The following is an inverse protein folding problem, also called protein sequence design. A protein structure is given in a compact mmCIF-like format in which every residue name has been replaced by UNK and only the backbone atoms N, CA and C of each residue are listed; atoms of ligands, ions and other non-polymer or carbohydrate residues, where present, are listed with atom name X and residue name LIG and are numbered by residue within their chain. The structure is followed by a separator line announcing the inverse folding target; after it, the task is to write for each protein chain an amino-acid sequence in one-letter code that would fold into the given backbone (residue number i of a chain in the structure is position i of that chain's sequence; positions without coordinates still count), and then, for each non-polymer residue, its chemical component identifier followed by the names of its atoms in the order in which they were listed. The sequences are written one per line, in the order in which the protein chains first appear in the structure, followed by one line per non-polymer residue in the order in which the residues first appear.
data_IF_403086046977
#
_entry.id   IF_403086046977
#
_cell.length_a   1.000
_cell.length_b   1.000
_cell.length_c   1.000
_cell.angle_alpha   90.00
_cell.angle_beta   90.00
_cell.angle_gamma   90.00
#
_symmetry.space_group_name_H-M   'P 1'
#
loop_
_entity.id
_entity.type
_entity.pdbx_description
1 polymer ?
#
# COMPACT_ATOMS: atom_id res chain seq x y z
N UNK A 1 -0.43 22.02 -0.42
CA UNK A 1 -0.26 20.94 -0.53
C UNK A 1 0.36 19.71 -0.03
N UNK A 2 0.17 18.66 -0.50
CA UNK A 2 1.28 17.92 0.58
C UNK A 2 0.31 17.12 1.30
N UNK A 3 -0.34 17.20 2.34
CA UNK A 3 -1.29 16.89 3.05
C UNK A 3 -2.45 17.34 3.21
N UNK A 4 -3.65 15.68 2.85
CA UNK A 4 -4.70 16.49 3.16
C UNK A 4 -5.33 15.24 4.09
N UNK A 5 -6.69 15.70 4.79
CA UNK A 5 -6.96 14.66 5.38
C UNK A 5 -8.54 14.18 5.30
N UNK A 6 -9.19 13.42 5.10
CA UNK A 6 -10.15 12.73 5.00
C UNK A 6 -10.83 12.02 6.21
N UNK A 7 -11.83 11.91 7.34
CA UNK A 7 -12.05 10.95 8.49
C UNK A 7 -13.78 10.00 7.29
N UNK A 8 -12.85 9.02 7.89
CA UNK A 8 -13.87 7.77 7.66
C UNK A 8 -14.56 7.50 8.40
N UNK A 9 -15.34 6.60 8.49
CA UNK A 9 -16.62 5.82 9.49
C UNK A 9 -15.71 5.72 10.30
N UNK A 10 -16.32 5.48 11.22
CA UNK A 10 -15.83 5.04 12.54
C UNK A 10 -14.89 6.12 13.38
N UNK A 11 -14.44 7.17 13.11
CA UNK A 11 -13.59 8.50 13.25
C UNK A 11 -12.03 8.20 12.67
N UNK A 12 -11.96 7.55 11.95
CA UNK A 12 -10.36 7.34 11.57
C UNK A 12 -10.00 8.35 10.29
N UNK A 13 -9.35 9.05 10.64
CA UNK A 13 -8.76 9.90 9.92
C UNK A 13 -7.66 9.51 9.04
N UNK A 14 -7.98 9.91 7.95
CA UNK A 14 -7.17 9.71 6.57
C UNK A 14 -6.28 10.74 5.94
N UNK A 15 -4.94 10.69 5.94
CA UNK A 15 -3.92 11.95 5.63
C UNK A 15 -3.07 11.71 4.31
N UNK A 16 -3.48 12.20 3.76
CA UNK A 16 -2.42 12.04 2.18
C UNK A 16 -1.54 13.31 2.05
N UNK A 17 -0.24 12.65 1.64
CA UNK A 17 0.98 13.10 1.40
C UNK A 17 1.84 12.62 0.08
N UNK A 18 1.01 13.73 -0.42
CA UNK A 18 0.94 13.13 -2.36
C UNK A 18 2.12 13.86 -2.67
N UNK A 19 3.62 13.28 -3.75
CA UNK A 19 4.39 13.86 -3.92
C UNK A 19 3.54 14.83 -5.68
N UNK A 20 3.32 15.58 -5.85
CA UNK A 20 2.96 16.30 -7.30
C UNK A 20 3.30 15.87 -8.73
N UNK A 21 4.21 15.15 -8.64
CA UNK A 21 5.12 14.80 -9.48
C UNK A 21 5.15 13.03 -9.36
N UNK A 22 5.02 12.34 -8.74
CA UNK A 22 4.83 11.15 -8.83
C UNK A 22 3.45 10.44 -9.82
N UNK A 23 3.51 10.18 -10.59
CA UNK A 23 2.45 9.80 -11.28
C UNK A 23 2.58 7.99 -11.75
N UNK A 24 0.97 7.62 -12.06
CA UNK A 24 1.13 5.87 -12.15
C UNK A 24 1.12 6.24 -13.73
N UNK A 25 2.00 5.33 -14.31
CA UNK A 25 2.20 4.86 -15.40
C UNK A 25 1.54 3.53 -15.93
N UNK A 26 0.20 3.37 -15.93
CA UNK A 26 -0.93 2.36 -16.28
C UNK A 26 -2.86 3.09 -15.87
N UNK A 27 -3.27 2.11 -16.16
CA UNK A 27 -5.01 2.02 -16.58
C UNK A 27 -5.21 2.74 -14.83
N UNK A 28 -6.11 3.55 -14.86
CA UNK A 28 -6.13 3.94 -14.03
C UNK A 28 -7.49 3.36 -13.15
N UNK A 29 -7.90 2.45 -13.88
CA UNK A 29 -8.99 1.38 -13.15
C UNK A 29 -8.12 0.47 -12.15
N UNK A 30 -6.37 -0.19 -12.71
CA UNK A 30 -5.58 -0.73 -11.67
C UNK A 30 -5.00 0.29 -10.79
N UNK A 31 -5.04 1.63 -10.72
CA UNK A 31 -4.98 2.54 -9.82
C UNK A 31 -5.56 2.42 -8.93
N UNK A 32 -7.38 2.92 -9.23
CA UNK A 32 -8.04 3.01 -7.84
C UNK A 32 -8.49 1.32 -7.40
N UNK A 33 -7.92 0.39 -8.08
CA UNK A 33 -8.80 -0.72 -7.43
C UNK A 33 -7.18 -1.28 -6.44
N UNK A 34 -5.66 -0.75 -6.78
CA UNK A 34 -4.53 -1.03 -5.93
C UNK A 34 -5.45 -0.11 -4.59
N UNK A 35 -5.12 1.30 -4.75
CA UNK A 35 -5.43 1.82 -3.40
C UNK A 35 -6.63 1.82 -3.07
N UNK A 36 -8.11 1.43 -3.59
CA UNK A 36 -9.23 1.14 -2.59
C UNK A 36 -8.89 0.04 -2.07
N UNK A 37 -8.14 -1.08 -2.11
CA UNK A 37 -7.93 -2.21 -1.45
C UNK A 37 -7.45 -2.26 -0.49
N UNK A 38 -6.03 -1.21 -0.90
CA UNK A 38 -5.00 -1.39 0.49
C UNK A 38 -5.53 -0.40 1.71
N UNK A 39 -6.26 0.81 1.07
CA UNK A 39 -6.97 1.74 1.93
C UNK A 39 -8.20 1.05 2.86
N UNK A 40 -8.75 0.01 2.03
CA UNK A 40 -9.84 -0.64 2.90
C UNK A 40 -9.51 -1.37 4.36
N UNK A 41 -8.29 -2.30 3.58
CA UNK A 41 -7.29 -2.94 4.16
C UNK A 41 -6.66 -2.09 5.68
N UNK A 42 -6.44 -0.77 5.24
CA UNK A 42 -5.99 0.22 6.28
C UNK A 42 -7.30 0.33 7.38
N UNK A 43 -8.03 0.76 6.59
CA UNK A 43 -9.24 1.21 7.48
C UNK A 43 -9.63 0.02 8.21
N UNK A 44 -9.82 -0.99 8.19
CA UNK A 44 -10.23 -1.98 8.78
C UNK A 44 -9.41 -2.18 10.36
N UNK A 45 -8.04 -1.95 10.07
CA UNK A 45 -7.13 -2.06 11.12
C UNK A 45 -7.24 -0.62 11.59
N UNK A 46 -7.05 -0.05 11.49
CA UNK A 46 -6.47 1.20 11.96
C UNK A 46 -7.12 1.48 13.46
N UNK A 47 -6.88 2.18 14.46
CA UNK A 47 -7.50 2.43 15.29
C UNK A 47 -8.17 3.92 14.95
N UNK A 48 -7.16 4.51 14.81
CA UNK A 48 -7.77 6.17 14.43
C UNK A 48 -6.79 7.04 13.48
N UNK A 49 -6.00 6.55 12.58
CA UNK A 49 -5.10 7.38 11.74
C UNK A 49 -4.80 5.96 10.53
N UNK A 50 -4.42 6.78 9.43
CA UNK A 50 -4.14 6.09 8.42
C UNK A 50 -3.44 6.89 7.36
N UNK A 51 -2.28 6.15 6.95
CA UNK A 51 -1.49 7.50 5.72
C UNK A 51 -1.24 7.13 4.86
N UNK A 52 -1.52 7.50 3.56
CA UNK A 52 -1.49 7.27 2.14
C UNK A 52 -0.35 8.41 1.94
N UNK A 53 1.20 7.50 1.13
CA UNK A 53 1.97 8.61 0.76
C UNK A 53 2.15 8.47 -0.87
N UNK A 54 3.47 9.20 -1.73
CA UNK A 54 3.37 8.94 -2.78
C UNK A 54 4.92 9.56 -3.13
N UNK A 55 6.17 8.83 -3.46
CA UNK A 55 6.67 9.52 -3.91
C UNK A 55 7.31 8.98 -4.86
N UNK A 56 8.18 9.88 -5.66
CA UNK A 56 9.58 9.03 -6.64
C UNK A 56 10.69 8.73 -6.59
N UNK A 57 11.22 7.52 -6.37
CA UNK A 57 12.49 7.29 -5.89
C UNK A 57 13.30 6.98 -7.25
N UNK A 58 14.80 7.22 -6.91
CA UNK A 58 15.81 6.57 -7.92
C UNK A 58 15.83 4.90 -7.67
N UNK A 59 16.08 4.13 -8.62
CA UNK A 59 16.41 2.77 -8.41
C UNK A 59 17.95 2.60 -7.86
N UNK A 60 17.46 1.51 -7.14
CA UNK A 60 19.35 1.46 -6.81
C UNK A 60 19.88 0.52 -8.14
N UNK A 61 21.46 1.07 -8.12
CA UNK A 61 22.66 1.11 -9.07
C UNK A 61 21.81 0.92 -10.86
N UNK A 62 20.73 1.95 -10.72
CA UNK A 62 19.95 1.99 -12.31
C UNK A 62 19.76 3.70 -12.48
N UNK A 63 19.90 4.22 -13.57
CA UNK A 63 19.58 5.35 -14.14
C UNK A 63 17.82 5.68 -13.66
N UNK A 64 17.59 4.62 -13.53
CA UNK A 64 16.13 4.63 -14.00
C UNK A 64 15.11 5.22 -12.71
N UNK A 65 14.38 5.28 -12.26
CA UNK A 65 12.94 5.82 -11.10
C UNK A 65 11.83 4.95 -11.14
N UNK A 66 11.01 5.00 -10.12
CA UNK A 66 10.43 4.18 -9.40
C UNK A 66 9.63 5.38 -8.58
N UNK A 67 8.18 4.85 -8.57
CA UNK A 67 6.91 5.34 -8.12
C UNK A 67 6.58 4.64 -6.74
N UNK A 68 6.92 5.03 -5.99
CA UNK A 68 6.24 4.96 -4.74
C UNK A 68 5.33 5.19 -3.84
N UNK A 69 4.13 4.11 -3.54
CA UNK A 69 3.06 4.70 -2.95
C UNK A 69 2.90 3.79 -1.63
N UNK A 70 2.88 4.24 -0.24
CA UNK A 70 2.69 3.46 0.36
C UNK A 70 1.30 4.09 1.80
N UNK A 71 0.80 3.01 2.35
CA UNK A 71 -0.19 2.55 2.93
C UNK A 71 -0.29 2.27 4.37
N UNK A 72 -0.42 3.07 5.55
CA UNK A 72 0.09 2.38 6.92
C UNK A 72 -0.73 3.38 7.90
N UNK A 73 -1.14 2.56 8.63
CA UNK A 73 -2.31 2.28 9.78
C UNK A 73 -1.76 2.29 11.30
N UNK A 74 -2.30 2.96 12.16
CA UNK A 74 -2.08 3.17 13.70
C UNK A 74 -2.65 1.63 14.21
N UNK A 75 -2.64 0.75 13.45
CA UNK A 75 -3.78 -0.87 13.82
C UNK A 75 -2.44 -1.27 15.01
N UNK A 76 -2.57 -2.76 15.17
CA UNK A 76 -1.56 -4.00 15.36
C UNK A 76 -0.84 -4.10 15.15
N UNK A 77 -0.73 -3.60 13.40
CA UNK A 77 0.41 -4.54 12.87
C UNK A 77 0.44 -5.70 12.57
N UNK A 78 1.06 -6.19 11.56
CA UNK A 78 1.05 -7.61 11.36
C UNK A 78 2.35 -8.51 11.33
N UNK A 79 2.07 -9.44 12.75
CA UNK A 79 2.72 -10.27 12.66
C UNK A 79 4.50 -10.81 11.92
N UNK A 80 5.36 -10.71 12.24
CA UNK A 80 6.41 -11.31 11.10
C UNK A 80 6.56 -12.45 10.74
N UNK A 81 5.66 -13.29 11.35
CA UNK A 81 5.21 -14.44 11.00
C UNK A 81 4.28 -14.78 9.89
N UNK A 82 3.23 -13.52 10.10
CA UNK A 82 2.27 -13.62 8.83
C UNK A 82 2.43 -12.90 7.69
N UNK A 83 3.57 -12.22 7.87
CA UNK A 83 3.64 -10.87 6.55
C UNK A 83 4.17 -11.92 5.20
N UNK A 84 4.93 -13.16 5.86
CA UNK A 84 4.88 -13.72 4.68
C UNK A 84 3.82 -14.40 3.57
N UNK A 85 3.18 -14.85 4.53
CA UNK A 85 1.88 -15.38 4.26
C UNK A 85 0.99 -14.13 3.44
N UNK A 86 0.93 -12.99 4.12
CA UNK A 86 0.32 -11.71 3.41
C UNK A 86 0.95 -11.87 2.05
N UNK A 87 2.36 -11.86 1.92
CA UNK A 87 2.87 -11.41 0.49
C UNK A 87 2.71 -12.87 -0.15
N UNK A 88 2.14 -14.11 0.45
CA UNK A 88 2.34 -14.80 -0.62
C UNK A 88 0.44 -15.28 -1.03
N UNK A 89 -0.45 -14.26 -0.91
CA UNK A 89 -1.59 -14.11 -1.09
C UNK A 89 -1.68 -14.04 -2.74
N UNK A 90 -1.15 -13.82 -3.29
CA UNK A 90 -1.39 -13.94 -4.65
C UNK A 90 -1.42 -15.31 -4.97
N UNK A 91 -1.21 -16.02 -4.21
CA UNK A 91 -1.81 -18.09 -4.02
C UNK A 91 -3.31 -17.84 -3.72
N UNK A 92 -3.92 -17.81 -3.90
CA UNK A 92 -5.56 -17.75 -3.56
C UNK A 92 -5.41 -19.01 -2.36
N UNK A 93 -6.68 -18.91 -1.96
CA UNK A 93 -7.53 -20.04 -1.04
C UNK A 93 -6.98 -19.70 0.15
N UNK A 94 -6.54 -18.75 0.44
CA UNK A 94 -6.11 -19.35 1.98
C UNK A 94 -5.60 -17.45 2.38
N UNK A 95 -7.32 -16.90 2.23
CA UNK A 95 -7.96 -15.99 2.68
C UNK A 95 -8.09 -15.49 4.21
N UNK A 96 -7.02 -16.68 4.72
CA UNK A 96 -7.82 -17.05 5.96
C UNK A 96 -6.38 -16.05 7.07
N UNK A 97 -5.66 -15.13 6.61
CA UNK A 97 -4.83 -14.35 6.91
C UNK A 97 -5.55 -13.43 7.74
N UNK A 98 -6.15 -13.42 8.97
CA UNK A 98 -6.69 -12.70 9.79
C UNK A 98 -7.53 -11.10 9.03
N UNK A 99 -8.15 -11.46 8.17
CA UNK A 99 -9.14 -10.49 7.64
C UNK A 99 -8.10 -9.79 6.03
N UNK A 100 -7.11 -10.04 5.76
CA UNK A 100 -6.10 -9.53 5.25
C UNK A 100 -6.52 -10.43 3.74
N UNK A 101 -7.79 -10.82 3.48
CA UNK A 101 -7.49 -11.38 2.17
C UNK A 101 -7.49 -11.37 1.00
N UNK A 102 -8.98 -11.49 0.61
CA UNK A 102 -8.75 -11.53 -0.93
C UNK A 102 -7.94 -10.04 -1.71
N UNK A 103 -8.52 -8.69 -0.98
CA UNK A 103 -8.21 -7.41 -1.80
C UNK A 103 -6.54 -7.46 -1.91
N UNK A 104 -5.85 -8.24 -0.72
CA UNK A 104 -4.06 -7.98 -1.01
C UNK A 104 -3.96 -8.71 -2.12
N UNK A 105 -4.75 -9.88 -2.29
CA UNK A 105 -4.06 -10.78 -3.53
C UNK A 105 -4.45 -10.04 -4.99
N UNK A 106 -5.89 -9.41 -4.97
CA UNK A 106 -5.56 -8.37 -5.96
C UNK A 106 -4.64 -7.70 -6.17
N UNK A 107 -4.42 -6.55 -5.42
CA UNK A 107 -2.83 -5.53 -5.80
C UNK A 107 -1.80 -6.50 -5.66
N UNK A 108 -1.47 -7.69 -5.29
CA UNK A 108 -0.30 -8.53 -5.60
C UNK A 108 -0.18 -8.68 -7.13
N UNK A 109 -1.42 -9.27 -7.75
CA UNK A 109 -1.70 -9.41 -8.96
C UNK A 109 -1.28 -8.35 -10.05
N UNK A 110 -2.10 -7.07 -9.59
CA UNK A 110 -1.78 -6.14 -10.50
C UNK A 110 -0.28 -5.37 -10.44
N UNK A 111 0.46 -5.44 -9.05
CA UNK A 111 1.73 -5.10 -8.86
C UNK A 111 2.48 -6.00 -9.62
N UNK A 112 2.01 -7.44 -9.90
CA UNK A 112 3.17 -8.30 -10.84
C UNK A 112 2.57 -7.36 -12.08
N UNK A 113 1.57 -7.22 -12.61
CA UNK A 113 1.40 -6.99 -13.97
C UNK A 113 2.02 -5.64 -14.65
N UNK A 114 2.64 -5.35 -13.09
CA UNK A 114 3.27 -3.87 -13.49
C UNK A 114 4.88 -3.82 -13.34
N UNK A 115 5.35 -4.86 -13.33
CA UNK A 115 6.19 -5.30 -12.85
C UNK A 115 7.19 -4.81 -11.44
N UNK A 116 6.57 -4.66 -10.47
CA UNK A 116 6.15 -3.91 -9.22
C UNK A 116 6.57 -4.76 -8.22
N UNK A 117 6.59 -4.29 -7.27
CA UNK A 117 7.01 -5.16 -5.84
C UNK A 117 5.85 -4.65 -4.82
N UNK A 118 5.88 -5.31 -3.66
CA UNK A 118 4.75 -4.91 -3.05
C UNK A 118 5.61 -5.49 -1.56
N UNK A 119 5.66 -4.52 -0.39
CA UNK A 119 6.53 -5.10 0.70
C UNK A 119 5.44 -4.55 2.30
N UNK A 120 5.91 -5.01 3.19
CA UNK A 120 4.87 -4.82 3.99
C UNK A 120 5.82 -4.90 5.43
N UNK A 121 5.82 -3.99 6.69
CA UNK A 121 6.64 -4.12 7.32
C UNK A 121 5.89 -3.49 8.46
N UNK A 122 5.87 -2.91 9.45
CA UNK A 122 5.62 -1.71 10.76
C UNK A 122 5.75 -0.80 10.28
N UNK A 123 4.98 -0.26 10.33
CA UNK A 123 5.11 1.76 10.23
C UNK A 123 5.71 2.64 11.21
N UNK A 124 7.26 2.97 10.96
CA UNK A 124 7.83 3.58 11.73
C UNK A 124 6.87 4.98 12.23
N UNK A 125 6.31 5.22 11.43
CA UNK A 125 5.35 6.78 12.08
C UNK A 125 4.23 6.27 13.29
N UNK A 126 3.38 5.48 12.21
CA UNK A 126 2.24 5.29 13.25
C UNK A 126 2.53 3.50 14.17
N UNK A 127 3.05 3.22 13.60
CA UNK A 127 3.42 1.82 14.46
C UNK A 127 2.39 0.29 14.00
N UNK A 128 1.21 0.81 13.50
CA UNK A 128 0.65 -0.90 12.93
C UNK A 128 1.68 -0.95 11.41
N UNK A 129 0.49 -1.05 10.66
CA UNK A 129 1.28 -1.67 9.01
C UNK A 129 1.81 -0.78 8.07
N UNK A 130 2.65 -1.06 7.84
CA UNK A 130 2.74 -0.32 6.47
C UNK A 130 2.82 -1.13 5.02
N UNK A 131 2.28 -0.52 4.01
CA UNK A 131 2.35 -1.32 2.69
C UNK A 131 3.20 -0.88 1.82
N UNK A 132 3.78 -1.63 1.51
CA UNK A 132 4.62 -0.61 0.38
C UNK A 132 4.47 -0.83 -1.20
N UNK A 133 4.10 -0.39 -2.59
CA UNK A 133 4.63 -0.47 -3.48
C UNK A 133 5.02 0.32 -4.15
N UNK A 134 6.13 -0.66 -5.42
CA UNK A 134 7.18 0.49 -6.19
C UNK A 134 6.93 -0.43 -7.74
N UNK A 135 6.75 0.76 -7.97
CA UNK A 135 6.34 0.48 -10.01
C UNK A 135 7.64 1.02 -10.64
N UNK A 136 7.89 0.31 -11.17
CA UNK A 136 9.28 1.05 -12.36
C UNK A 136 8.88 2.42 -13.32
N UNK A 137 9.18 2.87 -13.04
CA UNK A 137 8.82 4.38 -14.36
C UNK A 137 9.72 4.30 -15.69
N UNK A 138 9.13 4.37 -16.92
CA UNK A 138 9.55 4.42 -17.90
C UNK A 138 10.25 6.15 -17.86
N UNK A 139 11.24 6.06 -18.79
CA UNK A 139 12.04 7.49 -19.10
C UNK A 139 11.29 8.27 -19.82
#
# INVERSE_FOLDING_TARGET
QGLEKVYAGRGVLCEFELDPDARFQGEVGDLLEVLGNLLENAFKWARSRVLLSTRVEARAGSSGRRLCIAVEDDGPGIADAQIERVLQRGVRGDEQVQGHGIGLAIVQDIVRNYAGEMMVDRSPELGGARFTLRFPLSR
#
